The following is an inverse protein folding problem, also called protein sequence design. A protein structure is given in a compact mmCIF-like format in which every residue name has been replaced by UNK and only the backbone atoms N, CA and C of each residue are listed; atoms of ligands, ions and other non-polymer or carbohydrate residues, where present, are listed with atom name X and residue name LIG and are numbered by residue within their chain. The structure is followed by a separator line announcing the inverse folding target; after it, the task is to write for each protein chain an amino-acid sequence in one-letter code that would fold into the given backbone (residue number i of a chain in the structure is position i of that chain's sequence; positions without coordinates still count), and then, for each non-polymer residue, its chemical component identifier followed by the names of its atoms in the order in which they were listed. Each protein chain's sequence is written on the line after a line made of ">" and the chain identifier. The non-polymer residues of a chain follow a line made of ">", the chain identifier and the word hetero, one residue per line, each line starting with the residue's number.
data_IF_248612827818
#
_entry.id   IF_248612827818
#
_cell.length_a   1.000
_cell.length_b   1.000
_cell.length_c   1.000
_cell.angle_alpha   90.00
_cell.angle_beta   90.00
_cell.angle_gamma   90.00
#
_symmetry.space_group_name_H-M   'P 1'
#
loop_
_entity.id
_entity.type
_entity.pdbx_description
1 polymer ?
#
# COMPACT_ATOMS: atom_id res chain seq x y z
N UNK A 1 13.26 -22.62 10.53
CA UNK A 1 13.46 -23.25 8.87
C UNK A 1 12.19 -23.96 8.22
N UNK A 2 11.23 -23.38 7.35
CA UNK A 2 10.44 -24.22 6.90
C UNK A 2 11.41 -25.39 5.94
N UNK A 3 12.15 -26.84 6.81
CA UNK A 3 12.18 -27.65 6.50
C UNK A 3 11.64 -28.21 4.93
N UNK A 4 10.98 -27.34 4.54
CA UNK A 4 10.14 -28.00 3.29
C UNK A 4 11.14 -27.69 1.65
N UNK A 5 11.56 -26.37 1.92
CA UNK A 5 12.06 -25.68 0.68
C UNK A 5 13.43 -26.13 0.43
N UNK A 6 14.32 -26.12 1.06
CA UNK A 6 15.73 -26.32 1.22
C UNK A 6 15.73 -27.81 1.25
N UNK A 7 14.86 -28.89 2.15
CA UNK A 7 14.75 -30.22 1.67
C UNK A 7 14.05 -30.99 0.76
N UNK A 8 12.80 -30.18 0.03
CA UNK A 8 12.29 -30.27 -1.55
C UNK A 8 13.64 -30.14 -2.63
N UNK A 9 14.09 -29.00 -2.46
CA UNK A 9 15.14 -28.52 -4.05
C UNK A 9 16.66 -29.48 -3.39
N UNK A 10 16.58 -29.61 -2.49
CA UNK A 10 17.99 -30.37 -2.16
C UNK A 10 18.04 -31.90 -2.08
N UNK A 11 16.33 -32.41 -1.89
CA UNK A 11 16.16 -34.20 -2.03
C UNK A 11 15.68 -34.37 -3.74
N UNK A 12 15.61 -33.36 -4.25
CA UNK A 12 15.42 -33.28 -6.12
C UNK A 12 16.50 -33.03 -6.66
N UNK A 13 17.66 -33.05 -5.76
CA UNK A 13 19.43 -32.85 -7.02
C UNK A 13 19.10 -31.85 -8.00
N UNK A 14 18.16 -30.67 -7.12
CA UNK A 14 17.64 -29.19 -8.27
C UNK A 14 19.27 -28.32 -8.24
N UNK A 15 19.93 -28.54 -9.27
CA UNK A 15 20.87 -27.16 -9.42
C UNK A 15 20.68 -25.97 -9.32
N UNK A 16 20.99 -25.56 -8.58
CA UNK A 16 20.69 -23.63 -7.82
C UNK A 16 20.57 -23.44 -9.83
N UNK A 17 20.13 -21.97 -10.14
CA UNK A 17 19.90 -21.05 -11.34
C UNK A 17 20.15 -19.31 -10.68
N UNK A 18 19.55 -19.29 -9.78
CA UNK A 18 19.54 -18.07 -9.53
C UNK A 18 21.14 -17.56 -8.11
N UNK A 19 21.57 -16.44 -8.99
CA UNK A 19 22.40 -15.89 -8.22
C UNK A 19 22.33 -14.57 -7.85
N UNK A 20 22.47 -13.93 -6.43
CA UNK A 20 22.66 -12.45 -6.14
C UNK A 20 23.62 -12.22 -5.89
N UNK A 21 23.80 -10.77 -6.42
CA UNK A 21 25.49 -10.00 -6.25
C UNK A 21 24.92 -8.51 -6.10
N UNK A 22 24.63 -8.06 -4.68
CA UNK A 22 24.46 -7.23 -4.07
C UNK A 22 23.15 -7.02 -4.58
N UNK A 23 23.27 -6.22 -5.59
CA UNK A 23 21.54 -5.27 -5.58
C UNK A 23 20.67 -6.58 -7.39
N UNK A 24 21.78 -6.93 -7.68
CA UNK A 24 21.41 -7.38 -9.08
C UNK A 24 21.22 -9.29 -9.09
N UNK A 25 20.16 -9.46 -9.46
CA UNK A 25 19.84 -11.24 -9.57
C UNK A 25 20.30 -11.23 -10.75
N UNK A 26 21.20 -12.43 -11.01
CA UNK A 26 21.63 -13.24 -12.33
C UNK A 26 20.48 -14.50 -12.28
N UNK A 27 19.86 -14.82 -13.29
CA UNK A 27 19.89 -16.22 -13.79
C UNK A 27 20.05 -16.87 -14.96
N UNK A 28 20.44 -18.24 -14.99
CA UNK A 28 21.60 -18.99 -15.65
C UNK A 28 20.11 -20.18 -16.38
N UNK A 29 20.40 -20.13 -17.73
CA UNK A 29 19.45 -21.46 -18.19
C UNK A 29 20.41 -22.47 -18.49
N UNK A 30 20.25 -23.87 -17.70
CA UNK A 30 20.84 -25.00 -17.85
C UNK A 30 20.32 -25.62 -19.19
N UNK A 31 19.41 -25.29 -19.97
CA UNK A 31 19.09 -26.19 -20.68
C UNK A 31 19.23 -26.35 -22.49
N UNK A 32 20.78 -25.89 -22.41
CA UNK A 32 21.61 -25.93 -23.32
C UNK A 32 22.40 -27.35 -23.57
N UNK A 33 22.84 -28.10 -22.81
CA UNK A 33 23.38 -29.01 -22.66
C UNK A 33 23.25 -30.43 -22.69
N UNK A 34 22.44 -30.25 -23.67
CA UNK A 34 22.21 -31.08 -24.69
C UNK A 34 21.99 -32.04 -25.75
N UNK A 35 23.37 -31.68 -26.70
CA UNK A 35 23.66 -31.81 -27.36
C UNK A 35 24.86 -32.24 -28.32
N UNK A 36 25.12 -33.28 -29.05
CA UNK A 36 26.48 -33.19 -29.03
C UNK A 36 26.76 -33.69 -30.97
N UNK A 37 26.40 -32.18 -31.33
CA UNK A 37 26.66 -31.66 -32.79
C UNK A 37 25.83 -30.94 -33.37
N UNK A 38 26.67 -29.89 -33.67
CA UNK A 38 25.96 -28.46 -34.52
C UNK A 38 26.31 -26.88 -33.79
N UNK A 39 27.93 -26.71 -34.99
CA UNK A 39 28.35 -25.66 -34.95
C UNK A 39 27.10 -24.56 -34.64
N UNK A 40 26.96 -23.94 -33.76
CA UNK A 40 25.49 -23.10 -33.74
C UNK A 40 25.61 -22.54 -32.44
N UNK A 41 26.48 -21.28 -31.59
CA UNK A 41 25.95 -20.46 -30.39
C UNK A 41 25.85 -20.78 -29.38
N UNK A 42 26.79 -21.93 -28.61
CA UNK A 42 26.89 -21.99 -27.59
C UNK A 42 26.72 -21.51 -26.20
N UNK A 43 25.98 -20.21 -26.13
CA UNK A 43 26.11 -19.14 -25.40
C UNK A 43 25.24 -19.32 -24.00
N UNK A 44 25.58 -20.32 -22.94
CA UNK A 44 25.19 -19.76 -21.46
C UNK A 44 24.45 -18.11 -21.66
N UNK A 45 23.09 -18.23 -21.87
CA UNK A 45 22.49 -17.02 -21.26
C UNK A 45 22.46 -16.64 -19.85
N UNK A 46 23.18 -15.93 -19.26
CA UNK A 46 22.70 -15.28 -18.21
C UNK A 46 21.86 -14.00 -18.42
N UNK A 47 20.79 -13.40 -17.51
CA UNK A 47 20.30 -12.47 -17.55
C UNK A 47 20.51 -12.05 -16.14
N UNK A 48 20.60 -10.65 -16.53
CA UNK A 48 20.86 -10.07 -15.05
C UNK A 48 19.53 -9.03 -15.04
N UNK A 49 19.47 -9.10 -13.95
CA UNK A 49 18.19 -7.95 -13.57
C UNK A 49 18.80 -6.73 -12.31
N UNK A 50 18.45 -5.19 -12.03
CA UNK A 50 19.13 -4.61 -11.71
C UNK A 50 17.65 -4.25 -10.19
N UNK A 51 17.63 -4.17 -9.19
CA UNK A 51 16.49 -4.13 -8.52
C UNK A 51 16.88 -3.19 -6.89
N UNK A 52 16.24 -2.71 -6.51
CA UNK A 52 16.80 -1.74 -4.97
C UNK A 52 17.01 -2.11 -3.95
N UNK A 53 17.04 -3.43 -3.66
CA UNK A 53 17.32 -4.65 -2.85
C UNK A 53 17.18 -5.93 -3.49
N UNK A 54 17.93 -6.85 -2.94
CA UNK A 54 18.18 -8.10 -3.21
C UNK A 54 18.38 -8.90 -2.10
N UNK A 55 17.62 -10.16 -1.97
CA UNK A 55 17.73 -11.00 -0.55
C UNK A 55 17.99 -12.31 -1.04
N UNK A 56 18.81 -12.75 -0.43
CA UNK A 56 19.43 -14.60 -0.47
C UNK A 56 18.75 -14.83 0.68
N UNK A 57 18.00 -15.98 0.49
CA UNK A 57 17.90 -16.87 1.83
C UNK A 57 17.61 -18.19 2.01
N UNK A 58 18.44 -18.64 1.07
CA UNK A 58 18.16 -20.19 0.55
C UNK A 58 19.22 -21.58 1.96
N UNK A 59 20.42 -21.03 2.23
CA UNK A 59 21.02 -21.28 2.99
C UNK A 59 21.71 -20.59 3.47
N UNK A 60 21.13 -20.96 5.28
CA UNK A 60 21.55 -20.24 6.50
C UNK A 60 23.29 -20.04 6.87
N UNK A 61 23.83 -21.22 6.20
CA UNK A 61 25.05 -21.18 5.99
C UNK A 61 26.09 -19.93 5.20
N UNK A 62 25.22 -19.46 4.43
CA UNK A 62 25.79 -18.80 3.63
C UNK A 62 26.03 -17.46 4.01
N UNK A 63 27.62 -16.68 3.66
CA UNK A 63 27.44 -15.17 4.37
C UNK A 63 27.07 -14.66 4.04
N UNK A 64 26.01 -14.60 2.49
CA UNK A 64 25.18 -13.69 2.09
C UNK A 64 23.86 -14.10 2.54
N UNK A 65 23.02 -15.17 3.94
CA UNK A 65 22.21 -15.28 4.13
C UNK A 65 21.35 -14.10 4.94
N UNK A 66 20.00 -13.32 4.38
CA UNK A 66 19.66 -12.50 4.45
C UNK A 66 18.60 -13.43 5.68
N UNK A 67 18.24 -12.96 6.81
CA UNK A 67 17.46 -13.17 7.36
C UNK A 67 15.98 -12.41 7.53
N UNK A 68 14.96 -12.79 8.08
CA UNK A 68 13.75 -11.91 8.14
C UNK A 68 13.79 -10.29 9.13
N UNK A 69 14.97 -10.68 9.80
CA UNK A 69 15.40 -9.44 10.51
C UNK A 69 15.85 -8.21 9.54
N UNK A 70 16.99 -8.79 8.70
CA UNK A 70 17.42 -7.44 7.41
C UNK A 70 16.19 -7.20 7.01
N UNK A 71 15.30 -8.18 6.29
CA UNK A 71 14.25 -7.58 5.62
C UNK A 71 13.52 -6.38 6.27
N UNK A 72 13.57 -6.92 7.35
CA UNK A 72 12.54 -5.95 8.10
C UNK A 72 13.04 -4.48 8.38
N UNK A 73 14.33 -4.40 8.49
CA UNK A 73 15.18 -3.22 9.05
C UNK A 73 14.91 -2.67 7.53
N UNK A 74 15.08 -3.20 6.46
CA UNK A 74 15.05 -2.40 5.21
C UNK A 74 13.95 -1.84 4.52
N UNK A 75 12.77 -2.71 4.58
CA UNK A 75 11.48 -2.81 4.56
C UNK A 75 10.71 -2.15 5.39
N UNK A 76 10.49 -2.80 6.71
CA UNK A 76 9.37 -2.31 7.22
C UNK A 76 9.72 -1.13 8.13
N UNK A 77 10.88 -1.05 8.46
CA UNK A 77 11.35 0.87 8.84
C UNK A 77 11.02 1.29 7.91
N UNK A 78 10.89 1.17 6.67
CA UNK A 78 10.86 2.58 5.68
C UNK A 78 8.89 2.44 5.67
N UNK A 79 8.09 1.29 5.52
CA UNK A 79 6.79 1.58 6.13
C UNK A 79 6.66 1.91 7.37
N UNK A 80 6.90 1.66 8.70
CA UNK A 80 6.52 2.10 9.87
C UNK A 80 7.19 4.03 9.88
N UNK A 81 8.03 4.20 9.29
CA UNK A 81 8.44 5.69 9.35
C UNK A 81 7.61 6.42 7.99
N UNK A 82 6.82 6.03 6.95
CA UNK A 82 5.83 5.99 6.08
C UNK A 82 4.46 6.58 6.56
N UNK A 83 4.31 5.80 7.29
CA UNK A 83 2.89 5.38 8.01
C UNK A 83 2.80 6.46 9.56
N UNK A 84 3.93 6.60 10.25
CA UNK A 84 3.93 7.66 10.78
C UNK A 84 3.82 9.08 10.26
N UNK A 85 4.21 9.59 9.40
CA UNK A 85 3.88 10.83 8.76
C UNK A 85 2.93 10.90 7.92
N UNK A 86 2.04 9.61 7.40
CA UNK A 86 0.77 9.67 7.08
C UNK A 86 0.10 9.66 5.53
N UNK A 87 1.48 8.57 4.89
CA UNK A 87 1.46 7.94 3.96
C UNK A 87 0.68 6.62 3.87
N UNK A 88 -0.38 6.48 2.74
CA UNK A 88 -1.04 5.59 2.11
C UNK A 88 0.48 4.42 1.76
N UNK A 89 0.24 3.43 2.35
CA UNK A 89 1.52 2.07 1.69
C UNK A 89 0.62 0.64 1.63
N UNK A 90 1.38 0.74 0.70
CA UNK A 90 1.22 -0.58 -0.12
C UNK A 90 2.38 -2.24 -0.28
N UNK A 91 2.18 -3.02 0.88
CA UNK A 91 3.38 -3.80 0.62
C UNK A 91 3.11 -4.94 -0.07
N UNK A 92 2.79 -5.74 -1.19
CA UNK A 92 2.60 -7.23 -1.50
C UNK A 92 3.87 -8.02 -2.07
N UNK A 93 3.65 -9.14 -1.76
CA UNK A 93 4.50 -10.45 -2.20
C UNK A 93 3.91 -11.03 -3.72
N UNK A 94 4.81 -11.37 -4.72
CA UNK A 94 4.09 -11.58 -5.87
C UNK A 94 5.44 -13.19 -5.95
N UNK A 95 4.93 -14.05 -6.77
CA UNK A 95 5.55 -15.05 -7.15
C UNK A 95 4.96 -16.36 -7.07
N UNK A 96 5.25 -17.62 -7.41
CA UNK A 96 4.89 -18.74 -7.76
C UNK A 96 4.70 -19.60 -6.55
N UNK A 97 3.86 -20.23 -6.18
CA UNK A 97 3.68 -21.07 -4.76
C UNK A 97 4.59 -21.93 -5.18
N UNK A 98 5.15 -21.56 -3.32
CA UNK A 98 6.29 -22.44 -3.09
C UNK A 98 7.85 -21.29 -2.75
N UNK A 99 7.70 -20.30 -3.55
CA UNK A 99 8.44 -18.89 -3.61
C UNK A 99 8.91 -18.36 -2.26
N UNK A 100 7.62 -18.40 -1.20
CA UNK A 100 8.15 -18.51 0.17
C UNK A 100 7.21 -16.66 0.31
N UNK A 101 5.90 -16.45 -0.35
CA UNK A 101 5.38 -15.44 -0.39
C UNK A 101 5.04 -15.16 0.92
N UNK A 102 3.86 -16.08 1.44
CA UNK A 102 3.16 -16.34 3.17
C UNK A 102 4.71 -16.54 3.79
N UNK A 103 5.89 -16.91 4.01
CA UNK A 103 7.17 -16.76 4.61
C UNK A 103 7.31 -15.74 4.78
N UNK A 104 7.20 -14.63 3.96
CA UNK A 104 7.91 -13.17 4.34
C UNK A 104 6.82 -12.24 4.45
N UNK A 105 5.60 -12.50 4.02
CA UNK A 105 4.38 -11.77 4.64
C UNK A 105 4.14 -12.32 6.38
N UNK A 106 4.02 -13.23 6.46
CA UNK A 106 3.44 -14.04 7.96
C UNK A 106 4.66 -14.64 8.60
N UNK A 107 5.19 -15.29 8.09
CA UNK A 107 6.71 -16.19 8.44
C UNK A 107 6.03 -16.96 8.97
N UNK A 108 7.04 -18.03 10.48
CA UNK A 108 6.62 -18.98 10.88
C UNK A 108 6.71 -18.38 12.44
N UNK A 109 5.85 -19.39 13.19
CA UNK A 109 6.18 -19.40 14.79
C UNK A 109 7.79 -19.13 15.32
N UNK A 110 9.01 -19.76 14.66
CA UNK A 110 9.96 -19.22 14.92
C UNK A 110 10.36 -17.90 14.40
N UNK A 111 10.12 -17.74 12.70
CA UNK A 111 10.65 -16.72 12.77
C UNK A 111 9.91 -15.96 11.90
N UNK A 112 9.43 -14.70 12.64
CA UNK A 112 8.13 -13.84 12.39
C UNK A 112 8.22 -13.14 11.32
N UNK A 113 7.18 -13.25 10.24
CA UNK A 113 7.54 -12.25 9.13
C UNK A 113 7.18 -10.75 8.95
N UNK A 114 6.89 -10.34 8.22
CA UNK A 114 6.90 -8.51 8.09
C UNK A 114 5.52 -7.99 8.80
N UNK A 115 4.58 -8.81 8.29
CA UNK A 115 2.99 -8.07 9.13
C UNK A 115 3.29 -8.21 10.40
N UNK A 116 3.19 -9.30 11.26
CA UNK A 116 3.55 -9.35 12.32
C UNK A 116 4.89 -8.16 12.99
N UNK A 117 5.92 -7.99 12.65
CA UNK A 117 6.82 -7.27 13.20
C UNK A 117 6.36 -5.73 12.81
N UNK A 118 5.26 -5.30 11.78
CA UNK A 118 5.18 -4.21 11.30
C UNK A 118 4.01 -3.68 12.55
N UNK A 119 3.29 -4.84 12.91
CA UNK A 119 1.92 -4.67 14.12
C UNK A 119 2.80 -4.50 15.09
N UNK A 120 3.91 -5.04 15.32
CA UNK A 120 4.70 -4.83 16.57
C UNK A 120 5.49 -3.56 16.71
N UNK A 121 5.97 -3.60 15.91
CA UNK A 121 6.59 -1.77 15.63
C UNK A 121 5.71 -0.63 15.58
N UNK A 122 4.40 -0.70 15.08
CA UNK A 122 3.24 0.18 14.87
C UNK A 122 3.24 0.48 17.03
N UNK A 123 3.22 -0.71 17.48
CA UNK A 123 3.18 -0.44 18.73
C UNK A 123 3.95 0.08 20.07
N UNK A 124 5.20 -0.35 19.63
CA UNK A 124 6.57 0.19 20.41
C UNK A 124 6.70 1.66 20.30
N UNK A 125 6.30 2.48 18.82
CA UNK A 125 6.31 3.63 18.86
C UNK A 125 5.56 4.61 19.50
N UNK A 126 4.44 3.69 19.65
CA UNK A 126 4.05 4.88 20.43
C UNK A 126 3.97 5.27 22.10
N UNK A 127 4.92 3.78 22.29
CA UNK A 127 5.70 3.78 23.58
C UNK A 127 7.06 4.71 23.72
N UNK A 128 7.56 4.51 22.68
CA UNK A 128 9.19 5.75 22.42
C UNK A 128 8.79 7.21 22.46
N UNK A 129 7.45 7.74 21.65
CA UNK A 129 7.15 9.29 21.35
C UNK A 129 6.38 9.98 22.60
N UNK A 130 7.69 10.22 23.52
CA UNK A 130 7.35 11.12 24.57
C UNK A 130 7.27 12.51 24.34
N UNK A 131 6.20 13.49 24.75
CA UNK A 131 5.42 13.75 25.73
C UNK A 131 4.12 14.36 25.90
N UNK A 132 3.35 14.38 24.46
CA UNK A 132 2.33 15.07 24.51
C UNK A 132 1.12 14.32 23.88
N UNK A 133 0.42 14.72 24.22
CA UNK A 133 -1.23 13.06 24.10
C UNK A 133 -1.28 13.09 22.32
N UNK A 134 -0.51 12.11 21.60
CA UNK A 134 -0.59 12.29 20.25
C UNK A 134 -1.93 10.94 20.74
N UNK A 135 -2.95 10.86 20.74
CA UNK A 135 -4.13 10.12 20.40
C UNK A 135 -3.92 9.12 19.00
N UNK A 136 -3.70 8.08 19.28
CA UNK A 136 -3.25 7.21 18.47
C UNK A 136 -4.39 6.15 18.32
N UNK A 137 -5.38 5.89 17.06
CA UNK A 137 -6.42 4.79 16.92
C UNK A 137 -5.96 4.04 16.20
N UNK A 138 -5.72 2.75 16.24
CA UNK A 138 -5.25 1.81 15.36
C UNK A 138 -6.48 0.78 14.88
N UNK A 139 -7.05 0.42 13.61
CA UNK A 139 -7.67 -0.23 13.43
C UNK A 139 -7.59 -1.27 12.16
N UNK A 140 -7.96 -2.88 12.40
CA UNK A 140 -7.47 -3.90 11.86
C UNK A 140 -8.77 -3.96 10.70
N UNK A 141 -8.50 -5.00 9.46
CA UNK A 141 -9.41 -5.12 8.81
C UNK A 141 -8.62 -6.32 8.06
N UNK A 142 -9.33 -7.76 7.83
CA UNK A 142 -8.60 -8.60 7.31
C UNK A 142 -9.62 -9.42 6.23
N UNK A 143 -9.15 -9.25 4.94
CA UNK A 143 -10.02 -10.12 4.02
C UNK A 143 -9.55 -10.63 3.06
N UNK A 144 -10.10 -11.95 2.60
CA UNK A 144 -9.49 -12.55 1.43
C UNK A 144 -10.21 -12.34 0.21
N UNK A 145 -9.53 -12.44 -1.16
CA UNK A 145 -10.19 -12.52 -2.68
C UNK A 145 -9.50 -13.88 -3.15
N UNK A 146 -11.01 -15.02 -3.16
CA UNK A 146 -10.85 -16.01 -3.69
C UNK A 146 -12.22 -16.60 -5.11
N UNK A 147 -11.81 -16.94 -5.99
CA UNK A 147 -12.57 -16.70 -7.15
C UNK A 147 -13.28 -15.57 -7.64
N UNK A 148 -12.72 -14.13 -7.66
CA UNK A 148 -13.13 -13.08 -7.77
C UNK A 148 -14.30 -12.65 -6.50
N UNK A 149 -14.62 -13.15 -5.54
CA UNK A 149 -15.40 -13.04 -4.32
C UNK A 149 -14.50 -12.48 -3.19
N UNK A 150 -15.19 -11.63 -2.34
CA UNK A 150 -14.46 -10.96 -1.40
C UNK A 150 -15.08 -11.53 -0.37
N UNK A 151 -14.54 -12.34 0.82
CA UNK A 151 -14.48 -12.06 1.75
C UNK A 151 -13.88 -11.82 3.35
N UNK A 152 -14.53 -11.89 4.35
CA UNK A 152 -13.86 -11.07 5.63
C UNK A 152 -13.56 -12.36 6.59
N UNK A 153 -12.31 -12.07 7.06
CA UNK A 153 -11.61 -13.28 7.84
C UNK A 153 -11.71 -13.55 9.03
N UNK A 154 -12.20 -12.07 9.93
CA UNK A 154 -12.42 -11.81 11.35
C UNK A 154 -13.77 -11.46 11.52
N UNK A 155 -14.51 -11.65 10.67
CA UNK A 155 -16.38 -11.80 10.99
C UNK A 155 -16.70 -13.49 10.72
N UNK A 156 -17.01 -13.57 11.95
CA UNK A 156 -17.84 -15.50 12.38
C UNK A 156 -18.63 -15.48 11.42
N UNK A 157 -18.88 -16.61 10.65
CA UNK A 157 -19.54 -17.10 9.30
C UNK A 157 -20.80 -17.42 10.41
N UNK A 158 -22.23 -16.93 9.88
CA UNK A 158 -23.12 -17.58 10.50
C UNK A 158 -23.36 -18.49 9.02
N UNK A 159 -23.70 -19.77 9.49
CA UNK A 159 -23.67 -20.62 8.69
C UNK A 159 -24.25 -21.03 7.78
N UNK A 160 -25.09 -19.83 7.62
CA UNK A 160 -26.49 -20.00 7.05
C UNK A 160 -26.46 -19.09 5.65
N UNK A 161 -25.47 -18.70 5.18
CA UNK A 161 -25.38 -17.88 3.43
C UNK A 161 -23.89 -17.66 3.88
N UNK A 162 -23.13 -18.17 2.80
CA UNK A 162 -21.88 -17.50 2.06
C UNK A 162 -21.96 -16.16 1.36
N UNK A 163 -22.47 -15.12 2.49
CA UNK A 163 -21.71 -13.34 1.98
C UNK A 163 -20.76 -13.22 1.11
N UNK A 164 -20.93 -12.76 0.20
CA UNK A 164 -19.81 -11.94 -0.50
C UNK A 164 -19.68 -10.55 -0.11
N UNK A 165 -18.83 -9.86 0.35
CA UNK A 165 -18.81 -8.45 0.22
C UNK A 165 -18.20 -7.73 -1.15
N UNK A 166 -19.46 -6.44 -1.76
CA UNK A 166 -19.22 -5.87 -2.49
C UNK A 166 -18.06 -4.78 -2.21
N UNK A 167 -17.30 -4.71 -3.85
CA UNK A 167 -16.12 -3.86 -3.89
C UNK A 167 -17.14 -2.78 -4.23
N UNK A 168 -17.22 -1.49 -3.61
CA UNK A 168 -17.68 -0.05 -4.41
C UNK A 168 -16.83 0.96 -4.09
N UNK A 169 -16.48 2.26 -4.73
CA UNK A 169 -15.80 3.19 -5.37
C UNK A 169 -16.44 4.70 -4.41
N UNK A 170 -15.64 5.15 -3.08
CA UNK A 170 -16.02 6.43 -3.27
C UNK A 170 -15.52 7.44 -4.00
N UNK A 171 -15.58 8.78 -4.27
CA UNK A 171 -15.21 9.79 -4.69
C UNK A 171 -13.58 9.95 -4.12
N UNK A 172 -13.51 10.20 -2.73
CA UNK A 172 -12.27 10.30 -1.96
C UNK A 172 -11.35 9.53 -1.81
N UNK A 173 -12.22 8.38 -1.27
CA UNK A 173 -11.64 7.42 -0.45
C UNK A 173 -11.05 6.36 -1.30
N UNK A 174 -11.49 6.26 -3.27
CA UNK A 174 -11.56 5.23 -3.39
C UNK A 174 -11.87 3.99 -3.67
N UNK A 175 -11.82 3.05 -4.25
CA UNK A 175 -12.23 1.46 -4.26
C UNK A 175 -12.04 0.86 -2.36
N UNK A 176 -13.41 0.64 -2.26
CA UNK A 176 -13.81 0.10 -0.97
C UNK A 176 -14.55 -1.39 -0.43
N UNK A 177 -14.43 -1.98 0.10
CA UNK A 177 -15.70 -3.07 0.62
C UNK A 177 -16.50 -3.09 1.32
N UNK A 178 -17.87 -2.82 1.09
CA UNK A 178 -18.76 -2.78 1.71
C UNK A 178 -19.44 -3.72 2.59
N UNK A 179 -18.98 -3.59 3.88
CA UNK A 179 -19.65 -4.36 5.00
C UNK A 179 -18.36 -5.04 5.57
N UNK A 180 -16.75 -4.65 5.57
CA UNK A 180 -15.62 -5.40 5.88
C UNK A 180 -15.58 -4.54 7.58
N UNK A 181 -15.39 -5.77 8.33
CA UNK A 181 -14.89 -5.58 9.11
C UNK A 181 -13.79 -4.77 9.48
N UNK A 182 -14.21 -3.69 10.81
CA UNK A 182 -13.10 -2.88 11.16
C UNK A 182 -12.87 -3.06 12.98
N UNK A 183 -11.86 -3.64 13.21
CA UNK A 183 -11.33 -4.21 14.34
C UNK A 183 -10.74 -3.17 14.98
N UNK A 184 -11.11 -2.48 16.32
CA UNK A 184 -9.85 -1.43 16.76
C UNK A 184 -9.16 -2.15 18.16
N UNK A 185 -8.32 -1.71 17.86
CA UNK A 185 -7.33 -3.12 18.39
C UNK A 185 -6.56 -1.94 19.44
N UNK A 186 -6.32 -2.13 20.66
CA UNK A 186 -5.34 -1.50 21.51
C UNK A 186 -3.87 -1.77 22.19
N UNK A 187 -3.86 -3.26 21.69
CA UNK A 187 -2.16 -3.98 21.80
C UNK A 187 -2.52 -4.95 21.42
N UNK A 188 -0.80 -4.85 21.14
CA UNK A 188 -0.29 -5.86 19.77
C UNK A 188 -0.79 -7.30 19.87
N UNK A 189 -1.07 -7.79 21.22
CA UNK A 189 -1.59 -9.50 21.44
C UNK A 189 -3.20 -9.23 20.84
N UNK A 190 -3.80 -8.43 20.71
CA UNK A 190 -5.16 -8.75 19.73
C UNK A 190 -5.08 -8.69 18.49
N UNK A 191 -4.00 -7.57 17.68
CA UNK A 191 -3.42 -7.44 16.69
C UNK A 191 -2.93 -9.16 15.91
N UNK A 192 -2.16 -9.98 17.09
CA UNK A 192 -1.40 -11.20 16.55
C UNK A 192 -3.00 -12.63 16.72
N UNK A 193 -3.75 -12.45 17.84
CA UNK A 193 -5.08 -13.33 17.95
C UNK A 193 -5.87 -13.01 17.06
N UNK A 194 -6.07 -11.30 16.19
CA UNK A 194 -7.02 -12.01 14.52
C UNK A 194 -6.50 -12.22 13.15
N UNK A 195 -5.17 -11.89 13.79
CA UNK A 195 -4.07 -12.12 12.39
C UNK A 195 -4.27 -14.13 12.48
N UNK A 196 -3.90 -14.57 13.52
CA UNK A 196 -4.11 -15.93 13.74
C UNK A 196 -5.52 -16.38 13.62
N UNK A 197 -6.52 -15.54 13.98
CA UNK A 197 -7.91 -16.18 13.78
C UNK A 197 -7.69 -16.33 12.46
N UNK A 198 -7.52 -15.16 11.28
CA UNK A 198 -7.95 -15.41 10.07
C UNK A 198 -7.11 -15.87 9.13
N UNK A 199 -6.24 -16.35 9.62
CA UNK A 199 -5.48 -17.09 8.85
C UNK A 199 -5.90 -18.92 9.23
N UNK A 200 -6.24 -18.84 10.48
CA UNK A 200 -7.01 -20.38 10.70
C UNK A 200 -8.65 -20.52 9.53
N UNK A 201 -9.37 -19.46 9.73
CA UNK A 201 -10.24 -19.08 8.88
C UNK A 201 -10.19 -18.97 7.39
N UNK A 202 -9.16 -18.88 6.59
CA UNK A 202 -8.42 -19.31 5.12
C UNK A 202 -8.17 -20.07 5.01
N UNK A 203 -7.55 -20.79 6.21
CA UNK A 203 -7.12 -22.32 5.95
C UNK A 203 -8.63 -23.62 5.93
N UNK A 204 -9.17 -22.90 6.79
CA UNK A 204 -10.63 -24.22 7.08
C UNK A 204 -11.29 -23.72 5.86
N UNK A 205 -11.46 -22.41 5.30
CA UNK A 205 -12.49 -22.47 3.82
C UNK A 205 -11.34 -23.35 2.94
N UNK A 206 -10.64 -23.90 2.48
CA UNK A 206 -9.72 -24.57 1.72
C UNK A 206 -10.15 -25.98 2.03
N UNK A 207 -11.53 -26.58 2.22
CA UNK A 207 -12.07 -27.77 2.07
C UNK A 207 -11.01 -29.18 0.92
N UNK A 208 -10.53 -29.74 1.76
CA UNK A 208 -9.67 -30.83 1.24
C UNK A 208 -8.71 -30.73 -0.14
N UNK A 209 -7.80 -30.85 0.08
CA UNK A 209 -6.18 -31.44 -0.53
C UNK A 209 -5.28 -30.28 -0.71
N UNK A 210 -4.99 -28.93 -0.87
CA UNK A 210 -4.16 -27.99 -1.27
C UNK A 210 -3.54 -27.17 -0.59
N UNK A 211 -2.54 -26.69 -0.65
CA UNK A 211 -1.98 -25.38 0.28
C UNK A 211 -3.06 -23.96 -0.13
N UNK A 212 -3.91 -23.80 0.87
CA UNK A 212 -4.63 -22.54 0.64
C UNK A 212 -4.07 -21.72 0.55
N UNK A 213 -2.86 -21.02 0.77
CA UNK A 213 -2.24 -20.02 0.40
C UNK A 213 -2.06 -19.42 -0.94
N UNK A 214 -1.88 -20.95 -2.17
CA UNK A 214 -1.95 -20.94 -3.19
C UNK A 214 -2.78 -20.30 -4.24
N UNK A 215 -3.68 -20.21 -3.58
CA UNK A 215 -5.24 -19.95 -4.21
C UNK A 215 -6.27 -18.73 -4.33
N UNK A 216 -5.90 -17.88 -2.90
CA UNK A 216 -6.42 -16.79 -2.62
C UNK A 216 -5.63 -15.55 -2.08
N UNK A 217 -5.99 -14.64 -2.42
CA UNK A 217 -4.91 -13.60 -2.10
C UNK A 217 -5.50 -13.32 -0.60
N UNK A 218 -4.89 -13.08 -0.05
CA UNK A 218 -5.18 -12.34 1.64
C UNK A 218 -4.68 -10.86 1.64
N UNK A 219 -5.31 -9.95 2.30
CA UNK A 219 -5.14 -8.08 2.20
C UNK A 219 -5.30 -8.21 3.40
N UNK A 220 -4.11 -7.63 4.24
CA UNK A 220 -4.43 -7.47 5.75
C UNK A 220 -4.31 -5.88 5.62
N UNK A 221 -5.12 -5.23 5.88
CA UNK A 221 -4.67 -3.77 6.33
C UNK A 221 -4.91 -3.27 7.41
N UNK A 222 -4.15 -2.23 8.00
CA UNK A 222 -4.36 -1.56 9.24
C UNK A 222 -4.86 0.00 8.59
N UNK A 223 -5.06 0.43 9.13
CA UNK A 223 -5.63 1.89 9.54
C UNK A 223 -5.06 2.58 10.63
N UNK A 224 -3.65 3.50 10.72
CA UNK A 224 -3.61 4.32 11.31
C UNK A 224 -3.97 5.48 11.66
N UNK A 225 -4.52 6.04 12.43
CA UNK A 225 -4.93 7.35 12.56
C UNK A 225 -4.03 7.79 13.53
N UNK A 226 -3.63 9.11 14.19
CA UNK A 226 -3.02 9.77 14.60
C UNK A 226 -3.20 11.36 15.02
N UNK A 227 -3.74 11.96 16.39
CA UNK A 227 -3.95 13.43 16.04
C UNK A 227 -3.12 14.48 16.74
N UNK A 228 -2.20 14.54 15.82
CA UNK A 228 -0.93 16.06 16.23
C UNK A 228 -1.86 17.83 16.46
N UNK A 229 -1.29 17.52 17.84
CA UNK A 229 -1.76 19.15 17.71
C UNK A 229 -0.58 20.25 17.18
N UNK A 230 -0.52 20.78 15.67
CA UNK A 230 0.09 21.42 14.84
C UNK A 230 -0.40 23.32 15.21
N UNK A 231 0.47 23.67 15.77
CA UNK A 231 -0.10 25.29 15.49
C UNK A 231 -0.98 25.55 17.02
N UNK A 232 -1.43 24.77 17.51
CA UNK A 232 -2.44 24.70 18.54
C UNK A 232 -3.47 24.33 17.91
N UNK A 233 -3.22 23.86 16.29
CA UNK A 233 -5.25 23.37 15.97
C UNK A 233 -4.32 21.82 15.68
N UNK A 234 -5.50 20.87 16.22
CA UNK A 234 -6.22 19.96 16.35
C UNK A 234 -6.08 19.25 14.70
N UNK A 235 -4.67 18.21 14.27
CA UNK A 235 -4.56 17.87 12.99
C UNK A 235 -4.89 16.29 12.69
N UNK A 236 -5.75 15.88 12.08
CA UNK A 236 -5.98 14.42 12.14
C UNK A 236 -5.03 13.58 11.25
N UNK A 237 -4.16 12.87 11.35
CA UNK A 237 -3.11 12.12 9.98
C UNK A 237 -3.74 10.99 10.15
N UNK A 238 -4.00 10.46 8.99
CA UNK A 238 -4.45 9.12 8.30
C UNK A 238 -3.57 8.19 7.71
N UNK A 239 -3.08 7.26 7.84
CA UNK A 239 -2.48 6.22 6.85
C UNK A 239 -3.51 4.90 6.90
N UNK A 240 -3.47 4.24 5.21
CA UNK A 240 -3.63 3.12 5.35
C UNK A 240 -2.62 2.24 4.72
N UNK A 241 -1.88 1.19 5.54
CA UNK A 241 -1.55 -0.10 5.23
C UNK A 241 -1.92 -1.17 4.76
N UNK A 242 -1.62 -1.58 3.70
CA UNK A 242 -1.91 -3.06 3.16
C UNK A 242 -1.01 -3.70 2.81
N UNK A 243 -0.94 -4.81 3.53
CA UNK A 243 -0.22 -5.88 3.42
C UNK A 243 -0.87 -7.22 3.02
N UNK A 244 -0.32 -7.70 1.55
CA UNK A 244 -1.24 -8.25 0.70
C UNK A 244 -0.05 -9.53 0.54
N UNK A 245 -0.55 -10.88 0.54
CA UNK A 245 0.12 -12.13 0.21
C UNK A 245 -0.65 -12.22 -1.09
N UNK A 246 -0.36 -12.35 -1.83
CA UNK A 246 -1.03 -12.83 -3.35
C UNK A 246 -0.72 -14.52 -3.74
N UNK A 247 -1.84 -14.93 -4.10
CA UNK A 247 -1.56 -16.15 -4.87
C UNK A 247 -0.59 -16.48 -6.04
N UNK A 248 -0.32 -17.91 -6.33
CA UNK A 248 0.54 -18.30 -6.58
C UNK A 248 0.56 -17.71 -8.31
N UNK A 249 1.94 -17.10 -8.74
CA UNK A 249 1.56 -16.95 -10.30
C UNK A 249 1.96 -17.67 -11.46
N UNK A 250 2.02 -18.97 -10.45
CA UNK A 250 2.31 -20.23 -11.36
C UNK A 250 0.83 -20.48 -12.32
N UNK A 251 1.13 -20.62 -13.67
CA UNK A 251 0.04 -21.29 -15.05
C UNK A 251 -0.61 -22.44 -14.44
N UNK A 252 -1.95 -22.53 -14.90
CA UNK A 252 -2.94 -23.65 -14.27
C UNK A 252 -2.11 -24.63 -15.19
N UNK A 253 -2.11 -26.18 -14.35
CA UNK A 253 -2.12 -27.47 -15.36
C UNK A 253 -3.03 -27.71 -16.44
N UNK A 254 -3.33 -27.91 -17.27
CA UNK A 254 -4.39 -28.31 -18.08
C UNK A 254 -4.29 -29.54 -17.82
N UNK A 255 -3.94 -30.57 -17.20
CA UNK A 255 -4.58 -31.86 -16.54
C UNK A 255 -5.46 -31.66 -15.50
N UNK A 256 -5.56 -30.44 -14.74
CA UNK A 256 -6.87 -30.76 -13.61
C UNK A 256 -8.20 -31.04 -14.40
N UNK A 257 -9.01 -30.83 -13.42
CA UNK A 257 -10.89 -31.46 -13.66
C UNK A 257 -10.97 -29.93 -14.19
N UNK A 258 -11.92 -29.81 -15.00
CA UNK A 258 -12.69 -28.85 -14.89
C UNK A 258 -13.20 -27.60 -13.95
N UNK A 259 -13.66 -28.18 -12.97
CA UNK A 259 -14.08 -27.21 -11.96
C UNK A 259 -12.68 -26.25 -11.42
N UNK A 260 -11.42 -27.12 -11.20
CA UNK A 260 -9.95 -26.76 -10.99
C UNK A 260 -9.72 -25.43 -11.93
N UNK A 261 -9.65 -26.20 -13.53
CA UNK A 261 -9.45 -25.56 -14.11
C UNK A 261 -10.30 -23.88 -14.11
N UNK A 262 -11.61 -23.87 -13.89
CA UNK A 262 -12.26 -22.82 -13.71
C UNK A 262 -12.08 -22.00 -12.57
N UNK A 263 -11.27 -22.17 -11.87
CA UNK A 263 -10.68 -21.92 -10.32
C UNK A 263 -9.64 -21.35 -10.83
N UNK A 264 -8.63 -22.21 -11.25
CA UNK A 264 -7.46 -21.44 -11.61
C UNK A 264 -7.41 -20.55 -12.60
N UNK A 265 -8.42 -20.18 -13.13
CA UNK A 265 -8.62 -19.27 -14.62
C UNK A 265 -9.11 -17.97 -14.23
N UNK A 266 -9.72 -18.01 -12.61
CA UNK A 266 -10.13 -16.79 -12.32
C UNK A 266 -9.21 -16.33 -11.01
N UNK A 267 -8.17 -17.19 -10.60
CA UNK A 267 -7.12 -16.85 -9.66
C UNK A 267 -6.41 -16.19 -10.79
N UNK A 268 -6.01 -16.88 -11.94
CA UNK A 268 -5.11 -16.14 -12.67
C UNK A 268 -5.45 -14.99 -13.50
N UNK A 269 -6.98 -14.95 -13.31
CA UNK A 269 -7.36 -13.57 -14.14
C UNK A 269 -6.79 -12.03 -13.12
N UNK A 270 -7.31 -12.35 -12.28
CA UNK A 270 -6.53 -11.00 -10.88
C UNK A 270 -5.42 -11.20 -11.25
N UNK A 271 -4.37 -12.15 -11.51
CA UNK A 271 -2.82 -11.61 -11.54
C UNK A 271 -2.36 -11.39 -12.67
N UNK A 272 -3.22 -12.01 -13.87
CA UNK A 272 -2.98 -11.50 -15.26
C UNK A 272 -3.34 -10.01 -15.54
N UNK A 273 -4.73 -9.69 -14.94
CA UNK A 273 -5.17 -8.04 -14.93
C UNK A 273 -3.96 -7.70 -14.51
N UNK A 274 -3.41 -7.87 -13.16
CA UNK A 274 -2.58 -7.29 -12.35
C UNK A 274 -1.54 -6.95 -13.05
N UNK A 275 -0.92 -7.65 -14.34
CA UNK A 275 0.19 -7.99 -14.96
C UNK A 275 0.01 -7.46 -16.11
N UNK A 276 -1.31 -6.55 -16.76
CA UNK A 276 -1.80 -5.96 -17.45
C UNK A 276 -1.73 -4.28 -17.11
N UNK A 277 -2.29 -4.27 -16.00
CA UNK A 277 -2.21 -2.72 -15.29
C UNK A 277 -0.63 -2.44 -14.86
N UNK A 278 0.27 -3.37 -14.69
CA UNK A 278 1.73 -2.84 -14.61
C UNK A 278 2.19 -2.86 -15.61
N UNK A 279 1.90 -3.43 -16.35
CA UNK A 279 2.67 -3.48 -18.16
C UNK A 279 2.20 -1.87 -19.04
N UNK A 280 0.89 -1.60 -18.41
CA UNK A 280 0.34 -0.32 -19.10
C UNK A 280 0.96 0.93 -18.76
N UNK A 281 1.19 0.64 -17.19
CA UNK A 281 1.43 1.74 -16.21
C UNK A 281 3.03 1.87 -16.89
N UNK A 282 3.73 0.68 -16.87
CA UNK A 282 5.51 1.07 -16.83
C UNK A 282 5.34 1.62 -18.14
N UNK A 283 4.66 1.21 -19.28
CA UNK A 283 5.17 1.93 -20.59
C UNK A 283 4.72 3.27 -20.80
N UNK A 284 3.39 3.81 -20.02
CA UNK A 284 2.82 5.15 -19.91
C UNK A 284 3.52 5.95 -19.21
N UNK A 285 4.42 5.40 -18.05
CA UNK A 285 5.88 6.09 -17.67
C UNK A 285 6.77 6.81 -18.39
N UNK A 286 7.36 5.41 -19.20
CA UNK A 286 8.80 5.47 -20.21
C UNK A 286 8.10 6.87 -21.30
N UNK A 287 6.94 6.44 -22.15
CA UNK A 287 6.40 7.32 -22.83
C UNK A 287 6.21 8.99 -22.52
N UNK A 288 5.78 8.93 -20.88
CA UNK A 288 5.92 10.14 -20.46
C UNK A 288 7.20 11.08 -20.80
N UNK A 289 8.03 10.00 -20.29
CA UNK A 289 9.73 10.62 -20.04
C UNK A 289 10.43 10.93 -21.30
N UNK A 290 9.69 10.03 -22.36
CA UNK A 290 10.21 10.53 -23.67
C UNK A 290 9.97 11.20 -24.42
N UNK A 291 8.36 11.90 -23.81
CA UNK A 291 8.15 12.81 -24.44
C UNK A 291 8.42 14.67 -24.19
N UNK A 292 8.85 14.35 -22.76
CA UNK A 292 9.70 15.74 -22.41
C UNK A 292 10.93 15.78 -23.04
N UNK A 293 11.96 15.24 -23.31
CA UNK A 293 13.05 15.33 -23.67
C UNK A 293 13.20 15.60 -25.30
N UNK A 294 11.89 15.84 -26.06
CA UNK A 294 11.34 16.12 -27.42
C UNK A 294 10.90 17.68 -27.12
N UNK A 295 10.72 17.95 -26.49
CA UNK A 295 9.77 19.55 -25.69
C UNK A 295 10.75 20.23 -25.57
N UNK A 296 12.40 20.36 -25.11
CA UNK A 296 13.32 21.14 -25.16
C UNK A 296 14.10 21.35 -26.57
N UNK A 297 14.17 20.89 -26.92
CA UNK A 297 14.97 21.69 -28.74
C UNK A 297 14.37 22.21 -29.50
N UNK A 298 13.44 23.29 -29.78
CA UNK A 298 12.49 24.20 -30.21
C UNK A 298 12.55 25.24 -29.98
N UNK A 299 13.65 25.84 -29.65
CA UNK A 299 14.12 27.21 -29.64
C UNK A 299 15.66 27.69 -29.71
N UNK A 300 15.74 27.99 -31.21
CA UNK A 300 16.38 28.77 -31.70
C UNK A 300 16.63 29.27 -32.96
N UNK A 301 16.35 30.07 -33.78
CA UNK A 301 16.61 30.29 -35.05
C UNK A 301 15.59 31.20 -36.26
N UNK A 302 15.42 31.82 -36.24
CA UNK A 302 14.85 33.27 -37.54
C UNK A 302 15.82 33.06 -38.47
N UNK A 303 15.39 33.14 -39.72
CA UNK A 303 15.10 33.79 -41.00
C UNK A 303 14.54 33.74 -42.31
N UNK A 304 14.09 34.42 -43.38
CA UNK A 304 12.95 34.31 -43.70
C UNK A 304 13.30 34.13 -45.56
N UNK A 305 11.77 34.01 -45.67
CA UNK A 305 11.31 33.86 -47.18
C UNK A 305 10.09 32.89 -47.61
N UNK A 306 8.96 33.99 -48.15
CA UNK A 306 7.97 34.08 -49.00
C UNK A 306 7.01 32.78 -49.31
N UNK A 307 5.42 32.87 -49.05
CA UNK A 307 4.76 31.64 -49.43
C UNK A 307 4.42 31.36 -50.77
N UNK A 308 3.83 29.74 -50.66
CA UNK A 308 3.24 29.54 -51.74
C UNK A 308 2.35 28.32 -51.06
N UNK A 309 1.63 28.27 -51.08
CA UNK A 309 0.05 27.47 -50.83
C UNK A 309 -0.51 26.33 -52.13
N UNK A 310 -1.31 25.65 -51.95
CA UNK A 310 -2.10 25.20 -51.57
C UNK A 310 -2.99 24.54 -50.92
N UNK A 311 -3.86 24.86 -50.27
CA UNK A 311 -5.43 23.95 -49.61
C UNK A 311 -5.10 22.81 -49.97
N UNK A 312 -5.07 22.40 -48.69
CA UNK A 312 -5.58 20.87 -47.83
C UNK A 312 -6.65 20.62 -46.91
N UNK A 313 -7.81 21.32 -46.69
CA UNK A 313 -8.48 21.15 -45.13
C UNK A 313 -8.41 19.87 -44.94
N UNK A 314 -7.93 19.51 -43.54
CA UNK A 314 -8.62 18.62 -42.50
C UNK A 314 -7.64 19.13 -41.20
N UNK A 315 -8.79 19.44 -40.45
CA UNK A 315 -8.65 19.94 -39.39
C UNK A 315 -7.89 18.65 -38.82
N UNK A 316 -6.81 18.97 -38.35
CA UNK A 316 -5.26 18.16 -37.39
C UNK A 316 -5.61 18.38 -35.90
N UNK A 317 -6.77 18.25 -35.74
CA UNK A 317 -6.66 18.85 -34.10
C UNK A 317 -5.65 17.13 -33.69
N UNK A 318 -4.22 17.47 -33.38
CA UNK A 318 -3.16 17.53 -32.59
C UNK A 318 -3.42 16.36 -31.86
N UNK A 319 -2.87 15.13 -31.81
CA UNK A 319 -3.12 13.90 -30.93
C UNK A 319 -3.14 14.26 -29.76
N UNK A 320 -3.77 14.27 -28.75
CA UNK A 320 -4.25 14.74 -27.48
C UNK A 320 -3.97 13.08 -26.83
N UNK A 321 -2.99 13.20 -26.50
CA UNK A 321 -2.33 12.03 -25.77
C UNK A 321 -3.38 11.06 -25.11
N UNK A 322 -3.96 10.62 -25.36
CA UNK A 322 -4.65 9.71 -23.96
C UNK A 322 -3.89 8.93 -23.65
N UNK A 323 -3.87 9.10 -22.02
CA UNK A 323 -3.35 7.92 -21.22
C UNK A 323 -3.99 7.15 -21.44
N UNK A 324 -3.65 5.59 -21.74
CA UNK A 324 -3.90 4.16 -22.13
C UNK A 324 -4.54 4.05 -21.06
N UNK A 325 -5.72 3.69 -21.69
CA UNK A 325 -6.98 3.16 -20.38
C UNK A 325 -6.57 1.85 -20.11
N UNK A 326 -5.75 1.67 -18.12
CA UNK A 326 -5.98 1.22 -17.24
C UNK A 326 -6.89 0.55 -16.76
N UNK A 327 -6.89 -0.97 -17.30
CA UNK A 327 -8.47 -1.81 -16.51
C UNK A 327 -8.16 -1.71 -15.49
N UNK A 328 -8.21 -1.66 -14.56
CA UNK A 328 -8.04 -1.57 -13.04
C UNK A 328 -9.59 -2.67 -12.59
N UNK A 329 -10.48 -2.12 -13.25
CA UNK A 329 -12.12 -2.73 -12.98
C UNK A 329 -12.36 -4.00 -13.58
N UNK A 330 -11.23 -4.78 -13.92
CA UNK A 330 -11.28 -6.07 -14.79
C UNK A 330 -11.25 -7.34 -13.48
N UNK A 331 -10.55 -6.63 -12.60
CA UNK A 331 -10.74 -7.69 -11.70
C UNK A 331 -10.72 -7.27 -9.73
N UNK A 332 -11.48 -7.72 -9.12
CA UNK A 332 -11.44 -7.36 -7.72
C UNK A 332 -10.06 -6.92 -6.86
N UNK A 333 -9.01 -7.93 -7.30
CA UNK A 333 -7.48 -7.30 -6.31
C UNK A 333 -7.50 -5.91 -7.03
N UNK A 334 -7.23 -6.02 -8.40
CA UNK A 334 -6.76 -4.75 -9.43
C UNK A 334 -7.30 -3.54 -8.46
N UNK A 335 -9.13 -3.88 -8.81
CA UNK A 335 -9.59 -2.54 -8.01
C UNK A 335 -9.67 -2.13 -7.49
N UNK A 336 -9.46 -2.90 -6.12
CA UNK A 336 -8.79 -2.61 -4.69
C UNK A 336 -7.66 -1.94 -4.37
N UNK A 337 -6.85 -2.01 -5.66
CA UNK A 337 -4.93 -1.72 -5.62
C UNK A 337 -5.09 -0.60 -6.24
N UNK A 338 -5.86 -0.19 -6.81
CA UNK A 338 -6.10 0.47 -7.83
C UNK A 338 -5.31 2.10 -7.44
N UNK A 339 -5.36 2.31 -5.94
CA UNK A 339 -4.83 3.49 -5.41
C UNK A 339 -3.07 3.05 -4.63
N UNK A 340 -2.78 1.76 -4.72
CA UNK A 340 -1.38 0.96 -4.71
C UNK A 340 -0.59 1.29 -6.13
N UNK A 341 -1.74 1.12 -7.03
CA UNK A 341 -0.76 0.96 -8.31
C UNK A 341 -0.72 1.94 -9.52
N UNK A 342 0.00 3.36 -8.99
CA UNK A 342 0.20 4.75 -10.17
C UNK A 342 -0.77 6.36 -9.49
N UNK A 343 -1.13 5.46 -8.21
CA UNK A 343 -2.49 6.02 -7.15
C UNK A 343 -1.28 6.82 -5.89
N UNK A 344 -2.31 6.86 -4.81
CA UNK A 344 -1.99 7.60 -4.11
C UNK A 344 -1.20 6.72 -2.71
N UNK A 345 -0.33 5.88 -2.86
CA UNK A 345 0.36 5.06 -2.04
C UNK A 345 1.69 4.92 -2.62
N UNK A 346 2.80 4.93 -1.05
CA UNK A 346 4.02 4.22 -1.45
C UNK A 346 3.85 2.76 -1.49
N UNK A 347 4.42 2.15 -2.66
CA UNK A 347 4.14 1.19 -2.98
C UNK A 347 5.58 0.06 -2.90
N UNK A 348 5.73 -0.91 -2.23
CA UNK A 348 6.74 -2.15 -1.72
C UNK A 348 6.14 -3.20 -2.57
N UNK A 349 6.97 -3.77 -3.84
CA UNK A 349 6.96 -5.35 -4.02
C UNK A 349 7.99 -6.08 -3.80
N UNK A 350 7.42 -7.66 -3.01
CA UNK A 350 8.15 -8.06 -2.76
C UNK A 350 8.61 -9.03 -4.05
N UNK A 351 8.93 -9.67 -4.25
CA UNK A 351 9.57 -10.43 -5.61
C UNK A 351 10.25 -12.00 -4.99
N UNK A 352 9.30 -12.75 -4.90
CA UNK A 352 9.59 -14.22 -3.95
C UNK A 352 10.04 -15.16 -5.77
N UNK A 353 11.34 -15.76 -5.44
CA UNK A 353 11.59 -16.56 -6.63
C UNK A 353 12.52 -18.09 -5.97
N UNK A 354 11.77 -19.11 -6.55
CA UNK A 354 12.44 -20.75 -6.45
C UNK A 354 14.32 -20.57 -6.92
N UNK A 355 14.92 -20.62 -6.19
CA UNK A 355 16.45 -20.74 -7.06
C UNK A 355 17.04 -22.28 -7.65
N UNK A 356 15.13 -23.24 -7.77
CA UNK A 356 15.81 -24.33 -8.90
C UNK A 356 15.29 -24.28 -10.41
N UNK A 357 16.30 -25.29 -10.72
CA UNK A 357 16.32 -24.84 -12.05
C UNK A 357 14.95 -25.44 -12.95
N UNK A 358 14.25 -26.13 -12.23
CA UNK A 358 12.41 -26.84 -12.54
C UNK A 358 12.00 -25.57 -12.40
N UNK A 359 12.47 -24.88 -11.92
CA UNK A 359 11.13 -23.44 -11.79
C UNK A 359 11.81 -22.19 -12.79
N UNK A 360 12.51 -22.35 -13.49
CA UNK A 360 13.13 -21.68 -14.47
C UNK A 360 11.98 -20.55 -14.98
N UNK A 361 11.20 -21.05 -15.77
CA UNK A 361 10.12 -20.22 -16.69
C UNK A 361 9.40 -19.40 -15.89
N UNK A 362 9.21 -19.53 -14.06
CA UNK A 362 8.40 -18.87 -13.44
C UNK A 362 9.25 -17.93 -12.80
N UNK A 363 10.32 -18.19 -12.34
CA UNK A 363 11.20 -17.25 -11.84
C UNK A 363 11.81 -15.86 -12.91
N UNK A 364 12.15 -16.83 -14.17
CA UNK A 364 12.20 -15.24 -15.46
C UNK A 364 10.96 -14.85 -15.14
N UNK A 365 9.61 -15.48 -15.26
CA UNK A 365 8.35 -14.16 -15.38
C UNK A 365 8.09 -13.33 -14.20
N UNK A 366 8.69 -14.30 -13.28
CA UNK A 366 8.72 -13.13 -11.84
C UNK A 366 10.08 -12.11 -12.07
N UNK A 367 10.84 -12.65 -12.44
CA UNK A 367 11.98 -11.29 -12.47
C UNK A 367 11.74 -10.27 -13.53
N UNK A 368 11.09 -10.70 -14.52
CA UNK A 368 10.73 -9.74 -15.82
C UNK A 368 9.48 -8.89 -15.20
N UNK A 369 8.65 -9.41 -14.72
CA UNK A 369 7.49 -8.65 -13.96
C UNK A 369 7.68 -7.23 -12.52
N UNK A 370 8.59 -8.07 -12.32
CA UNK A 370 9.32 -6.81 -10.96
C UNK A 370 10.32 -6.11 -11.33
N UNK A 371 10.80 -5.84 -12.77
CA UNK A 371 11.47 -5.12 -13.22
C UNK A 371 10.89 -4.01 -14.28
N UNK A 372 9.39 -4.56 -14.35
CA UNK A 372 8.61 -3.90 -15.25
C UNK A 372 8.08 -2.91 -14.29
N UNK A 373 7.58 -3.24 -12.67
CA UNK A 373 7.03 -2.86 -11.93
C UNK A 373 7.76 -1.87 -11.00
N UNK A 374 9.08 -1.79 -11.24
CA UNK A 374 10.08 -0.46 -10.89
C UNK A 374 9.84 0.55 -11.25
N UNK A 375 9.55 0.65 -12.70
CA UNK A 375 8.84 1.51 -13.66
C UNK A 375 7.96 2.29 -12.81
N UNK A 376 6.75 2.02 -12.37
CA UNK A 376 5.39 2.46 -12.40
C UNK A 376 5.60 4.01 -10.92
N UNK A 377 5.37 5.00 -11.60
CA UNK A 377 5.48 6.25 -10.57
C UNK A 377 4.17 6.44 -9.87
N UNK A 378 4.03 6.34 -8.46
CA UNK A 378 3.15 6.54 -7.80
C UNK A 378 3.57 8.23 -7.34
N UNK A 379 2.30 8.80 -6.92
CA UNK A 379 1.99 10.48 -6.46
C UNK A 379 1.69 9.81 -5.12
N UNK A 380 2.40 9.77 -3.85
CA UNK A 380 1.83 9.66 -2.61
C UNK A 380 1.88 11.22 -2.23
N UNK A 381 0.45 11.05 -1.13
CA UNK A 381 0.13 12.15 -0.50
C UNK A 381 -0.35 12.21 0.79
N UNK A 382 0.88 12.68 1.71
CA UNK A 382 -0.12 12.92 2.95
C UNK A 382 -1.62 12.86 3.49
N UNK A 383 -2.12 12.11 4.18
CA UNK A 383 -3.76 12.33 4.33
C UNK A 383 -4.18 12.62 5.44
N UNK A 384 -4.23 13.90 5.33
CA UNK A 384 -4.44 14.99 6.53
C UNK A 384 -6.16 15.53 6.60
N UNK A 385 -6.69 15.33 7.51
CA UNK A 385 -8.30 15.71 7.91
C UNK A 385 -7.89 16.73 8.62
N UNK A 386 -8.27 17.90 8.37
CA UNK A 386 -8.24 18.90 8.80
C UNK A 386 -9.55 19.13 9.68
N UNK A 387 -9.82 19.29 11.09
CA UNK A 387 -11.14 19.17 11.33
C UNK A 387 -12.25 20.67 10.62
N UNK A 388 -13.25 20.38 10.55
CA UNK A 388 -13.95 21.53 9.42
C UNK A 388 -13.94 22.72 10.00
N UNK A 389 -14.20 24.21 9.27
CA UNK A 389 -14.02 25.07 9.90
C UNK A 389 -14.80 25.16 11.48
N UNK A 390 -16.33 24.56 11.62
CA UNK A 390 -16.81 25.12 12.16
C UNK A 390 -16.18 24.23 13.36
N UNK A 391 -15.64 23.05 13.55
CA UNK A 391 -15.01 22.80 15.07
C UNK A 391 -13.46 23.90 15.44
N UNK A 392 -12.90 24.11 13.64
CA UNK A 392 -11.86 24.97 14.29
C UNK A 392 -12.30 26.56 15.04
N UNK A 393 -13.42 26.96 14.95
CA UNK A 393 -14.46 28.50 15.26
C UNK A 393 -14.08 28.19 16.65
N UNK A 394 -15.03 26.86 17.29
CA UNK A 394 -15.22 26.39 18.36
C UNK A 394 -13.94 26.25 19.15
N UNK A 395 -12.76 25.21 18.88
CA UNK A 395 -11.71 24.97 19.56
C UNK A 395 -11.04 27.11 20.01
N UNK A 396 -10.96 27.65 18.54
CA UNK A 396 -10.39 28.51 18.96
C UNK A 396 -11.33 29.65 19.80
N UNK A 397 -12.72 30.04 19.92
CA UNK A 397 -13.07 30.07 21.30
C UNK A 397 -13.03 29.29 22.33
N UNK A 398 -13.03 28.28 22.45
CA UNK A 398 -12.59 27.67 23.45
C UNK A 398 -11.46 27.98 24.45
N UNK A 399 -10.47 28.21 23.52
CA UNK A 399 -9.16 28.74 23.57
C UNK A 399 -9.04 30.21 24.69
N UNK A 400 -9.43 31.38 23.79
CA UNK A 400 -9.88 32.52 23.99
C UNK A 400 -10.65 32.17 25.62
N UNK A 401 -12.03 31.66 26.02
CA UNK A 401 -12.72 31.49 26.81
C UNK A 401 -11.92 31.30 27.85
N UNK A 402 -10.65 30.23 27.85
CA UNK A 402 -9.81 29.81 28.87
C UNK A 402 -9.20 30.11 29.42
N UNK A 403 -8.20 31.50 28.19
CA UNK A 403 -7.10 32.53 28.70
C UNK A 403 -7.99 33.37 29.65
N UNK A 404 -9.12 33.70 28.98
CA UNK A 404 -9.91 34.74 29.91
C UNK A 404 -10.75 34.25 31.44
N UNK A 405 -10.54 32.75 31.19
CA UNK A 405 -10.89 32.47 32.17
C UNK A 405 -9.80 32.27 33.57
N UNK A 406 -8.62 32.21 32.87
CA UNK A 406 -7.34 31.87 33.46
C UNK A 406 -6.99 33.89 34.19
N UNK A 407 -7.04 34.52 33.49
CA UNK A 407 -6.76 36.08 33.41
C UNK A 407 -7.68 36.73 34.74
N UNK A 408 -9.11 35.93 34.61
CA UNK A 408 -9.88 36.37 35.82
C UNK A 408 -9.21 35.91 37.70
N UNK A 409 -9.01 34.60 36.90
CA UNK A 409 -8.63 33.80 38.03
C UNK A 409 -7.53 34.49 38.65
N UNK A 410 -6.49 34.68 38.24
CA UNK A 410 -4.93 35.25 38.41
C UNK A 410 -5.01 36.70 38.58
N UNK A 411 -6.07 37.19 38.64
CA UNK A 411 -6.26 39.00 39.03
C UNK A 411 -6.61 39.22 40.34
N UNK A 412 -5.13 39.62 40.72
CA UNK A 412 -4.76 40.05 42.36
C UNK A 412 -5.14 41.49 42.23
N UNK A 413 -6.22 41.93 43.38
CA UNK A 413 -6.87 43.47 43.13
C UNK A 413 -5.37 44.11 43.87
N UNK A 414 -4.61 44.66 43.08
CA UNK A 414 -3.77 45.48 44.04
C UNK A 414 -4.56 47.14 43.79
N UNK A 415 -4.54 47.48 45.43
CA UNK A 415 -4.99 48.55 45.50
C UNK A 415 -5.46 49.36 45.15
N UNK A 416 -6.30 50.88 44.74
CA UNK A 416 -6.58 51.99 44.22
C UNK A 416 -7.17 52.12 43.11
N UNK A 417 -8.16 52.15 42.47
CA UNK A 417 -9.05 53.04 42.16
C UNK A 417 -10.29 52.02 41.10
N UNK A 418 -11.98 52.83 42.02
CA UNK A 418 -12.84 51.95 41.41
C UNK A 418 -13.58 52.65 39.95
N UNK A 419 -12.67 53.04 39.06
CA UNK A 419 -13.45 53.63 37.42
C UNK A 419 -12.40 52.71 36.61
N UNK A 420 -13.47 52.12 35.78
CA UNK A 420 -13.24 51.34 34.14
C UNK A 420 -13.18 49.83 35.08
N UNK A 421 -14.42 49.35 35.34
CA UNK A 421 -14.60 48.52 34.71
C UNK A 421 -15.75 48.58 32.97
N UNK A 422 -14.89 48.23 32.16
CA UNK A 422 -15.89 48.36 31.00
C UNK A 422 -16.84 47.36 30.45
N UNK A 423 -17.99 47.95 30.56
CA UNK A 423 -19.59 47.76 30.47
C UNK A 423 -19.69 46.72 29.15
N UNK A 424 -18.53 46.80 28.06
CA UNK A 424 -18.77 45.83 26.87
C UNK A 424 -18.46 44.44 27.30
N UNK A 425 -17.77 43.66 28.48
CA UNK A 425 -17.40 42.41 28.96
C UNK A 425 -18.19 41.98 29.69
N UNK A 426 -19.40 42.66 30.35
CA UNK A 426 -20.93 41.72 30.64
C UNK A 426 -21.56 41.47 30.07
N UNK A 427 -21.65 41.70 28.21
CA UNK A 427 -22.63 41.94 27.10
C UNK A 427 -21.97 40.22 26.70
N UNK A 428 -20.55 39.85 26.87
CA UNK A 428 -19.83 38.73 26.25
C UNK A 428 -20.44 37.66 27.34
N UNK A 429 -20.51 37.94 28.49
CA UNK A 429 -21.33 36.72 29.39
C UNK A 429 -22.39 36.70 29.63
N UNK A 430 -23.09 37.55 29.28
CA UNK A 430 -24.44 37.15 29.00
C UNK A 430 -25.38 37.29 27.36
N UNK A 431 -24.61 36.87 26.64
CA UNK A 431 -24.66 36.30 25.16
C UNK A 431 -24.49 34.82 25.16
N UNK A 432 -23.33 34.12 26.08
CA UNK A 432 -22.62 33.07 25.95
C UNK A 432 -23.79 32.29 27.06
N UNK A 433 -24.40 32.73 28.20
CA UNK A 433 -24.91 32.15 28.64
C UNK A 433 -26.56 31.42 28.56
N UNK A 434 -26.75 32.67 27.11
CA UNK A 434 -28.34 33.07 26.45
C UNK A 434 -27.87 31.95 25.24
N UNK A 435 -28.05 30.92 25.10
CA UNK A 435 -27.99 29.74 24.07
C UNK A 435 -29.20 30.08 23.39
N UNK A 436 -28.84 30.85 22.15
CA UNK A 436 -29.53 31.12 20.53
C UNK A 436 -28.60 30.86 19.16
N UNK A 437 -29.23 29.99 18.88
CA UNK A 437 -29.18 29.57 17.78
C UNK A 437 -27.68 30.39 16.82
N UNK A 438 -26.93 29.61 16.85
CA UNK A 438 -25.30 29.88 16.05
C UNK A 438 -25.63 29.84 14.71
N UNK A 439 -26.38 30.60 13.69
CA UNK A 439 -27.09 30.68 12.22
C UNK A 439 -26.55 31.96 11.97
N UNK A 440 -25.89 32.70 12.68
CA UNK A 440 -25.49 33.66 11.97
C UNK A 440 -23.87 34.33 12.32
N UNK A 441 -22.91 33.55 11.83
CA UNK A 441 -21.31 33.65 12.10
C UNK A 441 -20.57 35.08 12.04
N UNK A 442 -21.44 35.48 10.58
CA UNK A 442 -20.58 36.17 9.89
C UNK A 442 -20.75 37.81 10.54
N UNK A 443 -21.55 37.48 11.19
CA UNK A 443 -22.10 38.90 12.17
C UNK A 443 -20.78 39.20 13.06
N UNK A 444 -20.65 38.17 13.52
CA UNK A 444 -19.06 38.08 14.60
C UNK A 444 -17.58 38.40 13.79
N UNK A 445 -17.51 37.84 13.12
CA UNK A 445 -16.22 38.31 12.18
C UNK A 445 -16.25 40.13 12.16
N UNK A 446 -17.34 40.21 11.85
CA UNK A 446 -17.27 41.77 11.35
C UNK A 446 -16.51 42.76 12.50
N UNK A 447 -17.05 42.25 13.51
CA UNK A 447 -16.90 42.97 14.94
C UNK A 447 -15.78 42.52 15.69
N UNK A 448 -14.74 41.27 15.34
CA UNK A 448 -13.52 41.18 16.07
C UNK A 448 -12.50 41.77 14.97
N UNK A 449 -13.02 42.31 13.81
CA UNK A 449 -11.46 42.87 12.52
C UNK A 449 -11.86 44.47 13.32
N UNK A 450 -13.02 44.88 14.23
CA UNK A 450 -12.96 46.35 14.79
C UNK A 450 -12.39 46.57 16.17
N UNK A 451 -11.75 45.36 16.81
CA UNK A 451 -10.90 45.58 17.74
C UNK A 451 -9.49 45.45 17.42
#
# INVERSE_FOLDING_TARGET
>A
MDLCLVSRETKEGGRIIVEVDGKVAKIRNLKVDGRPDGFGDSREKVVAFGFDYCYWSVNPEDPQYASQDVVFQDLGTEVLSGAAKGYNICLFAYGQTGSGKTYTMLGTPVSVGLTPRICEGLFLREDDCAPLPSSCRIKVSFLEIYNERVRDLLKQSDQKKAYTLRVREHPEMGPYVQGLSQHVVTNYKQVIQLLEEGIANRITAATHVHEASSRSHAIFTIYYTQAVLENNLPLEIASKINLVDLAGSERADPSYCKDRLTEGANINKSLVTLGIVISTLAQNSQVFSSCQSLSSSASDGGDSGVPSSPSGTSSGRGPSQRQSYIPYRDSVLTWLLKDSLGGNSRTIMVATVSPAHTSYSETMSTLRYASNAKNIINKPRVNEVRPSSEVLVWYSLHQVLLSFSLFITNWEPDTYSPIYMPWRLCYLSDLLLKGRDFSNISVYQNHLERL
#
